data_IF_712504965323
#
_entry.id   IF_712504965323
#
_cell.length_a   1.000
_cell.length_b   1.000
_cell.length_c   1.000
_cell.angle_alpha   90.00
_cell.angle_beta   90.00
_cell.angle_gamma   90.00
#
_symmetry.space_group_name_H-M   'P 1'
#
loop_
_entity.id
_entity.type
_entity.pdbx_description
1 polymer ?
#
# COMPACT_ATOMS: atom_id res chain seq x y z
N UNK A 1 -38.73 46.24 -31.88
CA UNK A 1 -39.24 44.80 -30.81
C UNK A 1 -38.76 46.09 -29.46
N UNK A 2 -38.85 47.14 -28.99
CA UNK A 2 -37.79 47.71 -28.20
C UNK A 2 -38.29 47.64 -26.67
N UNK A 3 -37.63 46.45 -25.83
CA UNK A 3 -38.49 46.06 -24.48
C UNK A 3 -37.69 47.62 -23.43
N UNK A 4 -38.79 47.93 -23.19
CA UNK A 4 -38.67 48.89 -22.05
C UNK A 4 -38.44 48.19 -20.56
N UNK A 5 -37.70 49.15 -19.56
CA UNK A 5 -36.84 48.89 -18.76
C UNK A 5 -37.60 49.17 -17.71
N UNK A 6 -37.83 48.23 -16.71
CA UNK A 6 -38.96 47.95 -15.61
C UNK A 6 -37.97 48.04 -14.36
N UNK A 7 -38.39 48.25 -13.24
CA UNK A 7 -37.47 48.26 -12.04
C UNK A 7 -37.63 46.70 -11.02
N UNK A 8 -36.85 46.68 -10.11
CA UNK A 8 -36.90 45.33 -9.57
C UNK A 8 -38.48 45.15 -8.72
N UNK A 9 -39.33 45.91 -9.24
CA UNK A 9 -40.66 45.61 -8.35
C UNK A 9 -41.61 45.52 -9.46
N UNK A 10 -40.85 45.33 -10.97
CA UNK A 10 -42.11 45.34 -12.08
C UNK A 10 -42.50 46.44 -12.39
N UNK A 11 -42.45 47.80 -11.87
CA UNK A 11 -42.86 49.39 -12.61
C UNK A 11 -41.54 49.61 -13.78
N UNK A 12 -42.69 50.09 -14.66
CA UNK A 12 -42.07 50.89 -16.04
C UNK A 12 -41.22 52.07 -15.42
N UNK A 13 -40.34 52.34 -15.68
CA UNK A 13 -39.11 53.26 -15.36
C UNK A 13 -38.94 54.39 -16.71
N UNK A 14 -40.14 55.54 -16.44
CA UNK A 14 -39.97 56.69 -17.23
C UNK A 14 -38.94 57.30 -17.37
N UNK A 15 -37.47 57.56 -18.15
CA UNK A 15 -36.48 57.87 -18.37
C UNK A 15 -36.82 59.52 -19.01
N UNK A 16 -36.98 60.32 -18.13
CA UNK A 16 -37.44 61.90 -18.45
C UNK A 16 -35.91 62.21 -18.24
N UNK A 17 -35.36 62.96 -19.02
CA UNK A 17 -34.40 63.78 -19.26
C UNK A 17 -34.11 65.13 -18.87
N UNK A 18 -34.07 65.37 -17.24
CA UNK A 18 -33.77 66.57 -16.54
C UNK A 18 -31.93 66.81 -16.66
N UNK A 19 -31.51 67.60 -17.54
CA UNK A 19 -30.54 68.12 -17.67
C UNK A 19 -30.53 68.84 -15.91
N UNK A 20 -30.09 68.00 -15.30
CA UNK A 20 -29.07 68.54 -14.00
C UNK A 20 -27.45 68.82 -14.16
N UNK A 21 -27.27 69.77 -13.86
CA UNK A 21 -25.28 70.46 -13.98
C UNK A 21 -25.16 69.83 -12.45
N UNK A 22 -24.39 68.45 -12.85
CA UNK A 22 -24.09 67.77 -11.35
C UNK A 22 -22.40 67.87 -11.87
N UNK A 23 -21.87 68.53 -10.81
CA UNK A 23 -20.19 68.61 -10.91
C UNK A 23 -20.22 66.99 -10.59
N UNK A 24 -19.22 66.52 -11.32
CA UNK A 24 -18.80 65.13 -11.17
C UNK A 24 -18.44 65.01 -9.92
N UNK A 25 -18.95 64.17 -9.51
CA UNK A 25 -19.05 63.69 -7.69
C UNK A 25 -17.08 62.63 -8.21
N UNK A 26 -16.68 62.73 -7.23
CA UNK A 26 -15.07 62.15 -7.05
C UNK A 26 -15.92 61.09 -7.61
N UNK A 27 -14.90 60.24 -8.44
CA UNK A 27 -15.27 58.94 -8.32
C UNK A 27 -14.69 58.27 -7.03
N UNK A 28 -15.42 57.21 -6.19
CA UNK A 28 -15.18 57.39 -4.88
C UNK A 28 -13.54 56.14 -5.19
N UNK A 29 -12.26 56.76 -4.68
CA UNK A 29 -11.47 55.68 -5.11
C UNK A 29 -11.60 54.68 -3.98
N UNK A 30 -11.26 53.44 -4.69
CA UNK A 30 -11.41 52.38 -3.86
C UNK A 30 -10.42 52.45 -2.68
N UNK A 31 -10.87 52.69 -1.35
CA UNK A 31 -10.00 53.62 -0.32
C UNK A 31 -8.53 52.46 -0.90
N UNK A 32 -7.39 53.17 -0.71
CA UNK A 32 -6.27 52.53 -1.26
C UNK A 32 -5.49 51.15 -0.20
N UNK A 33 -6.54 51.42 1.39
CA UNK A 33 -6.52 51.21 2.58
C UNK A 33 -6.74 49.23 2.31
N UNK A 34 -7.73 49.37 0.99
CA UNK A 34 -8.28 47.87 0.98
C UNK A 34 -7.71 47.35 0.05
N UNK A 35 -7.64 48.57 -1.02
CA UNK A 35 -6.43 47.09 -2.25
C UNK A 35 -5.26 46.90 -1.92
N UNK A 36 -4.81 47.79 -0.59
CA UNK A 36 -3.33 46.55 -0.22
C UNK A 36 -3.63 46.28 0.91
N UNK A 37 -5.03 46.01 1.04
CA UNK A 37 -5.28 44.45 1.89
C UNK A 37 -5.56 43.76 1.20
N UNK A 38 -5.67 43.88 -0.27
CA UNK A 38 -6.64 42.52 -1.14
C UNK A 38 -4.80 42.36 -2.10
N UNK A 39 -4.27 42.96 -2.11
CA UNK A 39 -2.62 42.79 -2.76
C UNK A 39 -2.03 41.68 -1.43
N UNK A 40 -2.05 41.79 0.07
CA UNK A 40 -0.94 41.45 0.63
C UNK A 40 -2.30 39.90 0.96
N UNK A 41 -3.66 39.99 0.69
CA UNK A 41 -4.27 38.71 0.67
C UNK A 41 -3.56 37.66 -0.52
N UNK A 42 -3.87 38.34 -1.57
CA UNK A 42 -3.51 37.98 -2.72
C UNK A 42 -1.50 37.48 -2.90
N UNK A 43 -1.01 37.74 -2.23
CA UNK A 43 0.31 37.32 -2.12
C UNK A 43 0.37 36.24 -1.09
N UNK A 44 0.10 36.13 -0.16
CA UNK A 44 0.02 35.58 0.83
C UNK A 44 -0.99 34.00 0.49
N UNK A 45 -1.96 34.22 -0.38
CA UNK A 45 -2.67 32.70 -0.97
C UNK A 45 -1.61 32.53 -2.10
N UNK A 46 -1.05 33.11 -2.94
CA UNK A 46 -0.07 32.82 -4.11
C UNK A 46 0.61 31.49 -3.06
N UNK A 47 1.50 32.36 -2.33
CA UNK A 47 2.83 31.41 -1.74
C UNK A 47 2.07 30.39 -1.20
N UNK A 48 1.07 30.42 -0.56
CA UNK A 48 0.57 29.02 0.44
C UNK A 48 0.01 28.05 -0.83
N UNK A 49 -0.75 28.28 -2.25
CA UNK A 49 -0.94 27.56 -3.26
C UNK A 49 0.81 27.17 -4.19
N UNK A 50 1.69 28.06 -3.97
CA UNK A 50 2.90 27.37 -4.21
C UNK A 50 3.34 26.44 -3.41
N UNK A 51 3.23 26.47 -2.19
CA UNK A 51 4.17 25.29 -1.33
C UNK A 51 3.08 24.30 -1.34
N UNK A 52 1.47 24.24 -1.49
CA UNK A 52 0.94 23.14 -1.59
C UNK A 52 1.49 22.37 -3.18
N UNK A 53 1.91 23.07 -3.87
CA UNK A 53 2.44 22.30 -4.73
C UNK A 53 3.03 21.61 -4.63
N UNK A 54 4.26 22.38 -4.47
CA UNK A 54 5.49 21.64 -3.66
C UNK A 54 5.44 20.54 -2.84
N UNK A 55 4.46 20.60 -1.92
CA UNK A 55 4.22 19.40 -1.14
C UNK A 55 3.65 18.30 -1.65
N UNK A 56 2.60 18.57 -2.75
CA UNK A 56 2.12 17.79 -3.54
C UNK A 56 3.11 16.48 -4.97
N UNK A 57 4.02 17.68 -4.89
CA UNK A 57 4.77 17.08 -5.92
C UNK A 57 6.07 16.14 -5.14
N UNK A 58 6.20 16.32 -4.11
CA UNK A 58 7.20 15.68 -3.38
C UNK A 58 6.62 14.23 -2.83
N UNK A 59 5.11 14.96 -2.56
CA UNK A 59 4.08 13.60 -2.33
C UNK A 59 3.93 12.64 -3.09
N UNK A 60 3.84 12.70 -4.48
CA UNK A 60 4.10 11.68 -5.61
C UNK A 60 5.20 11.12 -6.15
N UNK A 61 6.22 12.31 -5.81
CA UNK A 61 7.74 11.60 -5.81
C UNK A 61 8.16 10.31 -5.00
N UNK A 62 7.77 10.40 -3.73
CA UNK A 62 7.88 9.64 -2.50
C UNK A 62 6.86 8.47 -3.20
N UNK A 63 5.68 8.29 -3.16
CA UNK A 63 4.89 7.62 -3.36
C UNK A 63 5.26 7.01 -4.51
N UNK A 64 5.57 7.35 -5.88
CA UNK A 64 6.74 6.44 -6.96
C UNK A 64 7.74 5.89 -6.35
N UNK A 65 8.15 6.06 -5.74
CA UNK A 65 9.77 5.54 -5.03
C UNK A 65 9.19 4.31 -4.58
N UNK A 66 8.52 4.20 -3.67
CA UNK A 66 7.81 3.15 -2.50
C UNK A 66 7.37 2.26 -3.20
N UNK A 67 6.48 3.11 -4.31
CA UNK A 67 6.10 1.26 -5.53
C UNK A 67 7.19 1.05 -6.04
N UNK A 68 8.25 1.56 -6.29
CA UNK A 68 9.34 0.96 -6.85
C UNK A 68 9.83 -0.10 -6.02
N UNK A 69 10.07 0.14 -4.82
CA UNK A 69 10.62 -0.73 -3.77
C UNK A 69 10.25 -2.01 -3.57
N UNK A 70 8.45 -1.58 -3.13
CA UNK A 70 7.32 -2.55 -3.15
C UNK A 70 7.73 -3.69 -4.55
N UNK A 71 7.53 -3.25 -5.69
CA UNK A 71 8.19 -4.14 -6.95
C UNK A 71 9.17 -4.77 -6.55
N UNK A 72 10.16 -4.05 -6.85
CA UNK A 72 11.58 -4.75 -5.99
C UNK A 72 11.77 -6.02 -5.33
N UNK A 73 10.98 -5.77 -4.49
CA UNK A 73 10.47 -6.86 -3.45
C UNK A 73 9.43 -8.37 -3.78
N UNK A 74 8.71 -7.92 -4.64
CA UNK A 74 7.90 -8.68 -5.16
C UNK A 74 8.73 -9.69 -5.85
N UNK A 75 9.51 -9.13 -6.98
CA UNK A 75 10.37 -10.24 -7.80
C UNK A 75 10.74 -11.18 -6.76
N UNK A 76 11.34 -11.35 -5.46
CA UNK A 76 11.81 -12.03 -4.53
C UNK A 76 11.77 -13.65 -4.30
N UNK A 77 10.29 -13.56 -5.09
CA UNK A 77 9.62 -15.08 -5.40
C UNK A 77 9.91 -15.34 -7.05
N UNK A 78 10.53 -14.83 -7.40
CA UNK A 78 11.09 -15.31 -9.27
C UNK A 78 12.40 -15.24 -8.92
N UNK A 79 13.26 -15.05 -7.79
CA UNK A 79 14.34 -15.04 -8.31
C UNK A 79 15.82 -15.51 -7.57
N UNK A 80 15.47 -17.12 -7.79
CA UNK A 80 16.43 -17.70 -7.35
C UNK A 80 17.22 -19.20 -8.19
N UNK A 81 18.26 -18.69 -9.27
CA UNK A 81 18.45 -19.29 -10.21
C UNK A 81 20.53 -18.35 -10.09
N UNK A 82 21.04 -19.60 -9.85
CA UNK A 82 22.74 -19.07 -9.59
C UNK A 82 23.17 -18.73 -10.41
N UNK A 83 24.54 -18.01 -10.57
CA UNK A 83 25.20 -17.51 -11.68
C UNK A 83 25.61 -19.24 -12.27
N UNK A 84 25.27 -18.39 -13.76
CA UNK A 84 26.28 -19.48 -14.91
C UNK A 84 27.64 -19.48 -14.89
N UNK A 85 28.43 -20.36 -14.35
CA UNK A 85 29.64 -20.93 -14.79
C UNK A 85 29.43 -21.52 -16.17
N UNK A 86 30.19 -20.91 -16.89
CA UNK A 86 30.49 -21.62 -18.50
C UNK A 86 31.45 -22.64 -18.03
N UNK A 87 31.50 -23.44 -17.85
CA UNK A 87 32.26 -24.52 -17.70
C UNK A 87 31.15 -25.72 -18.84
N UNK A 88 31.86 -27.02 -19.61
CA UNK A 88 31.36 -27.75 -20.81
C UNK A 88 30.95 -28.90 -20.34
N UNK A 89 29.76 -29.39 -21.07
CA UNK A 89 29.39 -30.49 -20.75
C UNK A 89 28.53 -31.44 -19.98
N UNK A 90 26.97 -31.81 -20.47
CA UNK A 90 26.11 -33.10 -19.68
C UNK A 90 25.03 -32.05 -19.20
N UNK A 91 23.99 -32.70 -19.81
CA UNK A 91 22.44 -32.05 -19.66
C UNK A 91 22.20 -31.26 -17.95
N UNK A 92 21.58 -29.99 -18.73
CA UNK A 92 21.14 -29.19 -17.62
C UNK A 92 19.45 -29.66 -17.32
N UNK A 93 19.50 -30.53 -15.96
CA UNK A 93 17.76 -30.13 -15.39
C UNK A 93 17.36 -28.80 -15.38
N UNK A 94 15.92 -28.38 -15.57
CA UNK A 94 15.80 -27.50 -15.87
C UNK A 94 15.44 -26.76 -14.41
N UNK A 95 16.43 -26.22 -13.70
CA UNK A 95 16.52 -25.58 -11.93
C UNK A 95 14.88 -24.79 -11.56
N UNK A 96 13.71 -25.43 -11.34
CA UNK A 96 12.77 -24.75 -10.99
C UNK A 96 13.63 -23.59 -9.94
N UNK A 97 12.32 -22.36 -10.02
CA UNK A 97 13.02 -20.94 -8.86
C UNK A 97 12.68 -22.08 -7.49
N UNK A 98 13.54 -21.83 -6.80
CA UNK A 98 13.64 -22.28 -5.17
C UNK A 98 12.72 -20.89 -4.34
N UNK A 99 11.78 -21.28 -3.91
CA UNK A 99 10.94 -20.21 -3.50
C UNK A 99 11.86 -19.50 -2.35
N UNK A 100 11.66 -18.24 -2.13
CA UNK A 100 12.81 -17.83 -1.14
C UNK A 100 11.92 -17.54 0.03
N UNK A 101 12.75 -18.63 1.09
CA UNK A 101 12.51 -18.45 2.98
C UNK A 101 12.63 -16.59 2.74
N UNK A 102 11.22 -16.60 3.97
CA UNK A 102 10.89 -15.56 4.76
C UNK A 102 11.77 -15.43 5.60
N UNK A 103 12.42 -14.22 6.45
CA UNK A 103 13.81 -14.21 7.31
C UNK A 103 15.28 -14.47 6.45
N UNK A 104 15.09 -14.39 5.27
CA UNK A 104 15.98 -14.12 4.67
C UNK A 104 16.63 -12.79 4.51
N UNK A 105 18.17 -12.53 4.06
CA UNK A 105 18.69 -11.67 3.41
C UNK A 105 18.18 -10.99 2.28
N UNK A 106 18.01 -9.73 2.08
CA UNK A 106 17.47 -9.41 0.68
C UNK A 106 18.79 -9.59 -0.45
N UNK A 107 18.57 -10.80 -1.53
CA UNK A 107 19.85 -10.15 -2.46
C UNK A 107 20.33 -9.07 -2.89
N UNK A 108 21.72 -8.98 -2.82
CA UNK A 108 22.77 -7.75 -2.88
C UNK A 108 22.32 -6.55 -3.77
N UNK A 109 21.91 -7.35 -5.12
CA UNK A 109 21.46 -6.46 -6.55
C UNK A 109 20.41 -5.67 -5.82
N UNK A 110 19.36 -6.42 -5.29
CA UNK A 110 17.98 -5.61 -4.69
C UNK A 110 18.14 -5.10 -3.82
N UNK A 111 18.98 -5.60 -2.67
CA UNK A 111 19.11 -4.63 -1.16
C UNK A 111 20.02 -3.03 -1.82
N UNK A 112 20.17 -3.44 -2.70
CA UNK A 112 21.09 -1.95 -3.41
C UNK A 112 20.16 -0.94 -3.61
N UNK A 113 19.38 -1.32 -5.06
CA UNK A 113 18.50 -1.22 -5.56
C UNK A 113 17.30 -0.49 -4.20
N UNK A 114 16.73 -0.96 -3.45
CA UNK A 114 15.80 -1.06 -2.54
C UNK A 114 16.55 0.08 -1.55
N UNK A 115 17.60 0.03 -1.27
CA UNK A 115 18.31 1.24 -0.03
C UNK A 115 18.72 2.40 -0.95
N UNK A 116 18.97 2.56 -2.10
CA UNK A 116 19.06 3.86 -3.04
C UNK A 116 17.60 4.33 -3.01
N UNK A 117 17.12 3.90 -3.46
CA UNK A 117 15.63 4.42 -3.05
C UNK A 117 15.11 4.82 -1.80
N UNK A 118 15.19 4.13 -0.94
CA UNK A 118 15.25 4.69 0.38
C UNK A 118 15.83 6.08 0.69
N UNK A 119 17.24 6.16 0.18
CA UNK A 119 17.95 7.07 0.69
C UNK A 119 17.54 8.08 -0.34
N UNK A 120 16.89 8.45 -1.60
CA UNK A 120 15.95 9.15 -2.18
C UNK A 120 14.78 9.56 -1.88
N UNK A 121 14.10 8.63 -1.36
CA UNK A 121 13.13 9.63 -0.24
C UNK A 121 13.26 10.24 1.04
N UNK A 122 14.48 9.80 1.73
CA UNK A 122 15.24 10.03 2.91
C UNK A 122 15.01 11.86 2.68
N UNK A 123 15.87 12.20 1.32
CA UNK A 123 16.16 13.37 0.26
C UNK A 123 15.01 13.96 0.62
N UNK A 124 13.91 13.64 -0.39
CA UNK A 124 12.64 14.20 -0.31
C UNK A 124 12.22 14.67 1.01
N UNK A 125 11.77 13.61 2.05
CA UNK A 125 11.49 14.25 3.14
C UNK A 125 12.27 15.43 3.86
N UNK A 126 13.26 15.03 3.74
CA UNK A 126 14.19 16.39 4.08
C UNK A 126 13.91 17.99 3.56
N UNK A 127 13.96 17.52 2.07
CA UNK A 127 13.66 19.02 1.22
C UNK A 127 12.73 19.50 1.60
N UNK A 128 11.15 18.60 1.90
CA UNK A 128 10.11 19.49 2.32
C UNK A 128 9.52 19.34 3.54
N UNK A 129 10.63 19.37 3.83
CA UNK A 129 10.61 19.99 5.59
C UNK A 129 10.27 22.00 6.11
N UNK A 130 11.01 22.65 4.93
CA UNK A 130 10.60 23.96 5.04
C UNK A 130 9.37 25.04 4.80
N UNK A 131 8.48 23.48 4.14
CA UNK A 131 7.05 23.86 3.48
C UNK A 131 5.85 22.99 4.54
N UNK A 132 6.47 22.29 5.64
CA UNK A 132 5.80 21.28 6.83
C UNK A 132 5.84 21.53 7.58
N UNK A 133 6.66 22.63 8.17
CA UNK A 133 6.80 23.09 9.71
C UNK A 133 6.00 23.66 10.35
N UNK A 134 6.26 24.02 11.37
CA UNK A 134 5.17 25.20 12.26
C UNK A 134 3.76 25.26 12.27
N UNK A 135 3.30 26.12 11.62
CA UNK A 135 1.54 26.17 11.45
C UNK A 135 1.48 25.73 9.80
N UNK A 136 2.53 25.41 9.26
CA UNK A 136 1.91 24.54 7.85
C UNK A 136 1.78 22.92 8.21
N UNK A 137 2.60 22.65 9.34
CA UNK A 137 2.52 21.05 9.77
C UNK A 137 0.80 20.48 9.50
N UNK A 138 0.02 20.96 9.91
CA UNK A 138 -1.28 20.53 9.80
C UNK A 138 -2.27 20.88 8.74
N UNK A 139 -1.38 22.10 7.94
CA UNK A 139 -1.99 22.57 6.48
C UNK A 139 -1.85 21.51 5.97
N UNK A 140 -0.34 21.13 5.53
CA UNK A 140 0.05 20.21 4.45
C UNK A 140 0.19 18.90 4.86
N UNK A 141 -0.44 18.54 6.24
CA UNK A 141 -0.74 16.73 6.31
C UNK A 141 -1.11 15.84 5.19
N UNK A 142 -2.22 16.43 5.28
CA UNK A 142 -3.18 15.65 4.27
C UNK A 142 -2.55 15.99 3.10
N UNK A 143 -1.70 16.38 2.17
CA UNK A 143 -1.53 16.45 0.80
C UNK A 143 0.47 15.46 1.10
N UNK A 144 0.46 15.33 2.38
CA UNK A 144 2.16 14.47 2.39
C UNK A 144 1.82 12.82 2.83
N UNK A 145 0.15 12.85 3.42
CA UNK A 145 -0.08 11.75 4.46
C UNK A 145 0.16 10.39 3.40
N UNK A 146 -0.69 10.55 2.06
CA UNK A 146 -0.46 9.70 0.67
C UNK A 146 0.88 8.76 0.86
N UNK A 147 1.94 9.88 0.45
CA UNK A 147 3.16 9.88 0.72
C UNK A 147 3.64 8.98 1.76
N UNK A 148 3.59 9.26 3.33
CA UNK A 148 4.02 8.43 4.03
C UNK A 148 3.00 7.41 4.34
N UNK A 149 1.72 6.87 4.03
CA UNK A 149 1.18 6.07 3.71
C UNK A 149 2.24 4.87 2.75
N UNK A 150 2.40 5.36 1.66
CA UNK A 150 2.92 4.18 0.69
C UNK A 150 4.37 4.13 1.48
N UNK A 151 5.10 4.65 1.61
CA UNK A 151 6.14 4.55 2.23
C UNK A 151 6.38 3.76 3.73
N UNK A 152 5.39 3.87 4.65
CA UNK A 152 5.05 2.62 5.33
C UNK A 152 4.95 1.22 4.76
N UNK A 153 3.84 1.12 4.12
CA UNK A 153 3.61 -0.06 2.79
C UNK A 153 5.21 -0.63 2.19
N UNK A 154 6.48 -0.04 1.67
CA UNK A 154 7.43 -0.46 1.60
C UNK A 154 8.30 -0.65 2.63
N UNK A 155 8.59 0.50 3.52
CA UNK A 155 8.92 -0.35 4.58
C UNK A 155 8.92 -1.54 5.78
N UNK A 156 7.88 -1.53 6.05
CA UNK A 156 7.34 -2.82 6.64
C UNK A 156 7.35 -4.14 5.92
N UNK A 157 7.09 -3.61 4.31
CA UNK A 157 7.03 -5.01 3.79
C UNK A 157 8.61 -5.49 3.38
N UNK A 158 9.28 -4.22 3.37
CA UNK A 158 11.16 -4.70 3.45
C UNK A 158 11.08 -5.51 4.94
N UNK A 159 11.30 -4.94 5.98
CA UNK A 159 11.18 -4.88 7.07
C UNK A 159 10.98 -6.77 7.43
N UNK A 160 9.22 -7.24 7.05
CA UNK A 160 8.46 -8.68 7.25
C UNK A 160 9.86 -9.24 6.38
N UNK A 161 9.86 -9.00 4.97
CA UNK A 161 10.90 -9.91 4.46
C UNK A 161 12.17 -10.53 4.61
N UNK A 162 12.58 -9.73 5.61
CA UNK A 162 13.83 -9.80 6.74
C UNK A 162 13.92 -10.44 7.96
N UNK A 163 12.87 -9.88 8.35
CA UNK A 163 12.51 -10.04 9.92
C UNK A 163 11.43 -11.36 10.48
N UNK A 164 10.26 -11.31 9.64
CA UNK A 164 9.12 -12.17 9.68
C UNK A 164 8.09 -11.55 11.21
N UNK A 165 8.34 -10.24 11.38
CA UNK A 165 7.77 -9.27 12.05
C UNK A 165 7.32 -7.91 11.31
N UNK A 166 6.26 -7.50 12.55
CA UNK A 166 5.65 -6.11 11.60
C UNK A 166 6.56 -5.05 12.47
N UNK A 167 7.12 -3.83 11.23
CA UNK A 167 7.92 -2.74 12.08
C UNK A 167 6.98 -1.77 12.92
N UNK A 168 7.30 -1.33 14.17
CA UNK A 168 6.08 -0.52 15.08
C UNK A 168 6.48 0.86 14.54
N UNK A 169 5.28 1.06 15.12
CA UNK A 169 5.44 3.14 14.52
C UNK A 169 6.20 3.66 14.95
N UNK A 170 6.42 3.45 16.54
CA UNK A 170 7.95 3.99 16.86
C UNK A 170 9.16 4.04 15.94
N UNK A 171 9.66 2.60 15.46
CA UNK A 171 11.07 2.42 14.46
C UNK A 171 10.82 2.62 13.56
N UNK A 172 9.48 3.58 12.23
CA UNK A 172 8.69 3.75 11.23
C UNK A 172 9.20 5.20 11.51
N UNK A 173 8.62 5.80 13.06
CA UNK A 173 9.11 7.70 12.96
C UNK A 173 10.36 7.77 12.85
N UNK A 174 11.76 6.30 13.07
CA UNK A 174 12.93 7.08 13.16
C UNK A 174 13.89 7.21 11.79
N UNK A 175 12.63 6.52 10.76
CA UNK A 175 12.87 6.78 9.18
C UNK A 175 12.55 7.98 8.50
N UNK A 176 12.36 8.71 9.28
CA UNK A 176 10.91 10.10 8.87
C UNK A 176 11.93 11.01 9.66
N UNK A 177 11.79 12.54 9.30
CA UNK A 177 12.70 13.76 10.13
C UNK A 177 11.60 13.83 11.14
N UNK A 178 12.24 14.09 12.30
CA UNK A 178 11.32 14.77 13.20
C UNK A 178 10.31 15.78 13.49
N UNK A 179 10.66 16.94 12.59
CA UNK A 179 9.35 17.74 11.61
C UNK A 179 8.55 17.24 11.23
N UNK A 180 8.65 15.89 10.57
CA UNK A 180 7.32 15.25 10.28
C UNK A 180 6.79 14.42 10.71
N UNK A 181 4.97 14.72 10.87
CA UNK A 181 4.58 14.21 11.37
C UNK A 181 3.85 12.39 11.33
N UNK A 182 4.25 11.46 11.63
CA UNK A 182 3.56 10.53 11.12
C UNK A 182 2.68 9.68 12.24
N UNK A 183 1.68 10.48 11.63
CA UNK A 183 0.35 9.54 12.20
C UNK A 183 -0.17 8.34 12.49
N UNK A 184 -0.81 7.45 13.68
CA UNK A 184 -1.26 6.15 13.52
C UNK A 184 -2.20 6.24 12.37
N UNK A 185 -2.80 6.83 12.16
CA UNK A 185 -3.94 6.80 10.46
C UNK A 185 -3.17 6.54 9.54
N UNK A 186 -1.68 7.13 9.32
CA UNK A 186 -1.02 7.13 8.08
C UNK A 186 -0.04 5.74 8.40
N UNK A 187 0.39 5.12 9.67
CA UNK A 187 0.97 3.59 10.13
C UNK A 187 -0.25 2.98 9.90
N UNK A 188 -1.79 2.82 10.30
CA UNK A 188 -2.54 1.92 10.13
C UNK A 188 -3.10 1.89 8.53
N UNK A 189 -3.47 2.84 7.74
CA UNK A 189 -3.66 2.93 6.78
C UNK A 189 -2.35 1.94 5.80
N UNK A 190 -0.91 2.32 5.62
CA UNK A 190 -0.06 1.92 5.19
C UNK A 190 -0.20 0.05 5.44
N UNK A 191 -0.14 0.02 6.60
CA UNK A 191 -0.31 -1.50 6.97
C UNK A 191 -1.46 -2.43 6.13
N UNK A 192 -2.68 -1.83 5.98
CA UNK A 192 -3.70 -2.37 5.59
C UNK A 192 -3.82 -2.47 4.12
N UNK A 193 -2.84 -1.55 3.35
CA UNK A 193 -2.31 -1.79 2.05
C UNK A 193 -0.84 -2.92 2.03
N UNK A 194 0.08 -2.97 2.74
CA UNK A 194 0.76 -4.46 3.12
C UNK A 194 -0.04 -5.70 3.38
N UNK A 195 -1.25 -5.75 3.78
CA UNK A 195 -2.00 -6.99 3.54
C UNK A 195 -1.67 -7.23 2.08
N UNK A 196 -2.38 -6.38 1.13
CA UNK A 196 -2.41 -6.75 -0.57
C UNK A 196 -0.75 -7.03 -0.86
N UNK A 197 -0.07 -6.29 0.02
CA UNK A 197 1.64 -6.94 -0.67
C UNK A 197 2.07 -8.55 -0.89
N UNK A 198 1.38 -8.22 0.77
CA UNK A 198 1.83 -9.84 1.74
C UNK A 198 0.83 -11.16 0.55
N UNK A 199 -0.34 -10.69 0.44
CA UNK A 199 -1.24 -11.76 -0.48
C UNK A 199 -0.46 -11.84 -1.64
N UNK A 200 -0.34 -10.67 -2.50
CA UNK A 200 0.43 -10.93 -3.57
C UNK A 200 1.58 -12.09 -3.48
N UNK A 201 2.51 -11.74 -2.65
CA UNK A 201 3.61 -12.20 -1.94
C UNK A 201 3.36 -13.88 -2.06
N UNK A 202 2.77 -14.50 -1.21
CA UNK A 202 1.88 -15.46 -0.94
C UNK A 202 1.62 -16.24 -1.92
N UNK A 203 0.65 -15.65 -2.70
CA UNK A 203 0.12 -16.18 -3.70
C UNK A 203 0.95 -16.86 -4.77
N UNK A 204 1.84 -15.69 -5.18
CA UNK A 204 2.96 -16.06 -6.11
C UNK A 204 3.62 -17.06 -5.50
N UNK A 205 4.20 -17.07 -3.96
CA UNK A 205 5.03 -18.33 -3.62
C UNK A 205 4.24 -19.54 -3.57
N UNK A 206 2.71 -19.63 -3.75
CA UNK A 206 1.73 -21.29 -3.63
C UNK A 206 2.47 -21.34 -5.06
N UNK A 207 2.50 -20.47 -5.67
CA UNK A 207 1.68 -20.91 -7.31
C UNK A 207 3.43 -21.49 -7.89
N UNK A 208 4.18 -21.46 -7.35
CA UNK A 208 5.60 -21.24 -7.82
C UNK A 208 5.81 -23.23 -7.12
N UNK A 209 5.48 -23.17 -5.83
CA UNK A 209 5.89 -24.36 -4.92
C UNK A 209 5.06 -25.79 -5.22
N UNK A 210 3.89 -25.84 -6.34
CA UNK A 210 3.58 -26.71 -6.96
C UNK A 210 4.30 -28.23 -7.46
N UNK A 211 5.48 -27.14 -7.80
CA UNK A 211 6.53 -28.04 -8.72
C UNK A 211 7.42 -28.74 -8.04
N UNK A 212 7.79 -28.51 -6.50
CA UNK A 212 8.67 -28.87 -6.23
C UNK A 212 8.82 -29.58 -4.94
N UNK A 213 7.94 -31.10 -4.93
CA UNK A 213 8.03 -32.22 -3.84
C UNK A 213 9.12 -33.11 -4.40
N UNK A 214 9.98 -33.26 -3.65
CA UNK A 214 11.48 -34.46 -3.74
C UNK A 214 12.53 -33.83 -2.56
N UNK A 215 12.22 -33.39 -1.07
CA UNK A 215 13.70 -33.14 0.01
C UNK A 215 12.48 -32.92 1.15
N UNK A 216 12.19 -33.78 1.86
CA UNK A 216 12.23 -33.59 2.97
C UNK A 216 13.34 -33.39 3.69
N UNK A 217 13.22 -32.20 4.37
CA UNK A 217 14.18 -31.08 5.18
C UNK A 217 13.68 -31.73 6.79
N UNK A 218 14.91 -32.04 7.40
CA UNK A 218 14.68 -32.73 8.86
C UNK A 218 15.14 -31.52 9.68
N UNK A 219 14.28 -30.97 10.65
CA UNK A 219 15.54 -30.41 11.31
C UNK A 219 14.90 -28.43 11.50
N UNK A 220 14.04 -28.46 12.09
CA UNK A 220 13.99 -27.13 12.56
C UNK A 220 12.44 -27.09 13.76
N UNK A 221 13.33 -26.26 15.20
CA UNK A 221 12.14 -26.20 15.95
C UNK A 221 10.84 -25.61 15.59
N UNK A 222 9.79 -25.76 15.38
CA UNK A 222 8.39 -25.42 15.22
C UNK A 222 7.56 -24.77 16.62
N UNK A 223 8.25 -23.77 16.85
CA UNK A 223 7.20 -23.01 17.45
C UNK A 223 5.60 -22.98 17.42
N UNK A 224 5.39 -23.39 16.15
CA UNK A 224 3.64 -23.79 15.29
C UNK A 224 3.25 -24.80 15.65
N UNK A 225 3.59 -25.72 15.89
CA UNK A 225 3.19 -26.93 16.67
C UNK A 225 2.38 -26.75 18.15
N UNK A 226 1.21 -26.13 18.24
CA UNK A 226 0.66 -26.07 19.44
C UNK A 226 -0.51 -27.47 19.22
N UNK A 227 0.48 -28.60 20.01
CA UNK A 227 -0.17 -29.82 20.58
C UNK A 227 -1.48 -29.74 20.79
N UNK A 228 -2.28 -30.35 19.72
CA UNK A 228 -3.59 -30.89 19.98
C UNK A 228 -3.19 -32.32 20.41
N UNK A 229 -3.29 -33.09 20.93
CA UNK A 229 -2.88 -34.06 21.57
C UNK A 229 -4.49 -35.01 21.09
N UNK A 230 -3.87 -35.57 19.62
CA UNK A 230 -4.55 -36.42 19.45
C UNK A 230 -3.99 -37.24 18.60
N UNK A 231 -3.78 -38.48 19.13
CA UNK A 231 -3.34 -39.91 18.93
C UNK A 231 -3.55 -40.14 17.34
N UNK A 232 -2.51 -40.24 16.14
CA UNK A 232 -2.92 -40.86 15.50
C UNK A 232 -2.29 -39.93 13.66
N UNK A 233 -2.01 -38.90 13.88
CA UNK A 233 -2.11 -38.63 12.46
C UNK A 233 -1.13 -39.07 11.43
N UNK A 234 -1.59 -39.62 10.20
CA UNK A 234 -0.97 -40.13 9.42
C UNK A 234 -0.18 -39.27 8.68
N UNK A 235 1.19 -39.67 8.72
CA UNK A 235 2.67 -38.77 8.17
C UNK A 235 2.85 -38.51 6.77
N UNK A 236 1.93 -39.37 6.12
CA UNK A 236 1.87 -38.95 4.68
C UNK A 236 0.66 -37.33 4.19
N UNK A 237 0.28 -36.55 5.07
CA UNK A 237 -0.71 -35.82 4.55
C UNK A 237 0.19 -35.07 3.94
N UNK A 238 -0.55 -33.83 3.03
CA UNK A 238 0.38 -32.98 2.09
C UNK A 238 0.61 -31.74 3.27
N UNK A 239 1.78 -30.83 3.43
CA UNK A 239 2.12 -29.96 4.23
C UNK A 239 2.29 -28.64 3.70
N UNK A 240 2.15 -27.64 3.70
CA UNK A 240 2.69 -26.44 3.60
C UNK A 240 4.21 -26.16 3.76
N UNK A 241 5.46 -25.64 3.12
CA UNK A 241 6.54 -25.49 3.57
C UNK A 241 6.33 -24.05 4.37
N UNK A 242 7.70 -24.37 5.46
CA UNK A 242 7.30 -23.63 6.40
C UNK A 242 6.71 -22.42 6.40
N UNK A 243 8.13 -21.63 5.37
CA UNK A 243 7.63 -20.04 5.10
C UNK A 243 5.89 -20.37 4.43
N UNK A 244 5.48 -20.89 3.55
CA UNK A 244 4.23 -20.45 3.01
C UNK A 244 3.37 -21.09 4.05
N UNK A 245 3.28 -21.82 5.30
CA UNK A 245 2.34 -21.88 6.15
C UNK A 245 2.39 -20.37 6.94
N UNK A 246 3.97 -19.61 7.42
CA UNK A 246 4.37 -18.76 7.61
C UNK A 246 3.58 -17.26 7.74
N UNK A 247 3.39 -17.14 6.27
CA UNK A 247 3.17 -16.04 5.84
C UNK A 247 1.72 -16.32 6.27
N UNK A 248 0.14 -17.17 5.70
CA UNK A 248 -0.58 -17.32 6.10
C UNK A 248 -0.66 -16.79 7.64
N UNK A 249 -0.35 -17.69 8.28
CA UNK A 249 -0.66 -17.40 9.89
C UNK A 249 -0.80 -16.02 10.07
N UNK A 250 0.04 -15.27 9.81
CA UNK A 250 1.25 -13.95 10.09
C UNK A 250 -0.35 -13.12 9.31
N UNK A 251 -1.23 -13.30 8.40
CA UNK A 251 -1.79 -12.37 7.78
C UNK A 251 -3.50 -12.79 8.55
N UNK A 252 -3.35 -13.78 9.20
CA UNK A 252 -4.46 -13.91 10.14
C UNK A 252 -4.07 -13.50 11.46
N UNK A 253 -3.16 -13.37 12.01
CA UNK A 253 -2.57 -12.77 13.31
C UNK A 253 -3.01 -11.45 13.16
N UNK A 254 -2.50 -10.86 11.59
CA UNK A 254 -2.95 -9.13 11.12
C UNK A 254 -4.56 -8.83 11.15
N UNK A 255 -5.10 -10.03 10.06
CA UNK A 255 -6.25 -9.72 10.45
C UNK A 255 -6.99 -9.80 11.65
N UNK A 256 -7.07 -10.60 12.47
CA UNK A 256 -8.28 -10.86 14.29
C UNK A 256 -6.82 -9.59 14.78
N UNK A 257 -5.82 -8.65 14.59
CA UNK A 257 -5.60 -7.56 15.25
C UNK A 257 -6.35 -6.37 14.80
N UNK A 258 -6.46 -6.33 13.44
CA UNK A 258 -7.29 -5.12 12.65
C UNK A 258 -8.36 -5.31 12.65
N UNK A 259 -9.45 -6.69 13.81
CA UNK A 259 -10.68 -6.79 13.59
C UNK A 259 -10.88 -6.41 14.96
N UNK A 260 -9.97 -6.20 15.82
CA UNK A 260 -9.89 -6.16 17.06
C UNK A 260 -10.08 -4.59 17.17
N UNK A 261 -9.45 -3.63 16.66
CA UNK A 261 -9.48 -2.81 16.56
C UNK A 261 -10.87 -1.75 16.57
N UNK A 262 -11.06 -1.27 17.71
CA UNK A 262 -12.12 -0.61 17.95
C UNK A 262 -12.39 1.16 17.90
N UNK A 263 -12.26 1.82 16.28
CA UNK A 263 -12.08 3.04 16.40
C UNK A 263 -13.98 3.91 16.91
N UNK A 264 -13.52 4.91 18.07
CA UNK A 264 -14.81 5.77 18.04
C UNK A 264 -15.01 6.20 17.16
N UNK A 265 -16.76 5.91 16.88
CA UNK A 265 -17.57 6.99 16.19
C UNK A 265 -17.07 8.21 15.59
N UNK A 266 -16.26 8.66 16.39
CA UNK A 266 -16.36 10.38 16.75
C UNK A 266 -14.79 10.57 15.43
N UNK A 267 -13.97 9.14 15.20
CA UNK A 267 -13.18 9.59 14.53
C UNK A 267 -13.08 8.81 12.77
N UNK A 268 -14.37 8.19 13.37
CA UNK A 268 -15.05 7.62 11.48
C UNK A 268 -15.00 7.88 10.61
N UNK A 269 -15.43 9.39 10.63
CA UNK A 269 -15.68 10.21 10.17
C UNK A 269 -14.46 11.25 9.04
N UNK A 270 -13.57 11.27 9.68
CA UNK A 270 -12.48 12.30 9.76
C UNK A 270 -10.86 11.34 10.05
N UNK A 271 -10.41 11.11 10.79
CA UNK A 271 -8.88 10.31 10.79
C UNK A 271 -8.89 8.95 10.06
N UNK A 272 -10.30 8.23 10.10
CA UNK A 272 -10.31 6.81 10.03
C UNK A 272 -11.25 6.47 8.88
N UNK A 273 -11.82 7.69 7.90
CA UNK A 273 -12.77 7.50 7.23
C UNK A 273 -12.71 6.27 5.83
N UNK A 274 -11.84 5.67 5.34
CA UNK A 274 -11.34 4.77 4.53
C UNK A 274 -11.24 3.17 5.91
N UNK A 275 -11.03 3.45 6.72
CA UNK A 275 -11.07 2.14 7.87
C UNK A 275 -11.87 1.16 6.98
N UNK A 276 -13.05 1.34 7.15
CA UNK A 276 -14.16 0.21 6.77
C UNK A 276 -13.54 -0.83 5.66
N UNK A 277 -13.59 0.12 4.27
CA UNK A 277 -13.07 -0.23 2.84
C UNK A 277 -12.01 -1.07 3.07
N UNK A 278 -10.99 -0.68 4.11
CA UNK A 278 -9.64 -0.81 3.94
C UNK A 278 -9.72 -2.67 4.85
N UNK A 279 -10.62 -2.63 5.81
CA UNK A 279 -11.04 -3.81 6.08
C UNK A 279 -11.41 -5.21 5.37
N UNK A 280 -12.39 -4.23 4.91
CA UNK A 280 -13.40 -4.76 3.49
C UNK A 280 -12.18 -5.95 2.82
N UNK A 281 -11.15 -4.64 2.16
CA UNK A 281 -9.74 -5.12 1.59
C UNK A 281 -8.82 -6.42 1.82
N UNK A 282 -8.52 -5.96 3.12
CA UNK A 282 -7.45 -6.91 3.79
C UNK A 282 -9.08 -8.40 4.36
N UNK A 283 -9.71 -8.19 4.69
CA UNK A 283 -10.55 -9.52 4.55
C UNK A 283 -10.67 -10.07 3.53
N UNK A 284 -10.87 -9.65 2.55
CA UNK A 284 -10.96 -10.48 0.80
C UNK A 284 -9.12 -11.08 0.39
N UNK A 285 -8.05 -10.07 1.27
CA UNK A 285 -7.14 -10.42 0.99
C UNK A 285 -6.31 -11.42 1.75
N UNK A 286 -6.76 -11.99 2.57
CA UNK A 286 -6.85 -12.98 3.95
C UNK A 286 -7.65 -14.23 3.12
N UNK A 287 -8.86 -14.58 2.69
CA UNK A 287 -9.36 -15.37 2.36
C UNK A 287 -8.41 -15.85 1.18
N UNK A 288 -8.23 -14.90 -0.11
CA UNK A 288 -7.80 -15.24 -1.39
C UNK A 288 -6.24 -16.27 -1.20
N UNK A 289 -5.40 -15.47 0.56
CA UNK A 289 -4.50 -16.92 0.83
C UNK A 289 -5.13 -18.17 1.57
N UNK A 290 -5.86 -17.74 2.26
CA UNK A 290 -6.45 -19.03 3.23
C UNK A 290 -7.02 -20.04 1.16
N UNK A 291 -7.87 -19.52 0.37
CA UNK A 291 -8.60 -20.26 -0.02
C UNK A 291 -7.30 -20.91 -1.46
N UNK A 292 -6.02 -20.15 -1.15
CA UNK A 292 -4.89 -20.99 -2.06
C UNK A 292 -4.05 -22.17 -1.43
N UNK A 293 -4.00 -21.63 -0.30
CA UNK A 293 -3.27 -22.66 0.68
C UNK A 293 -4.34 -23.91 1.14
N UNK A 294 -5.75 -23.77 0.97
CA UNK A 294 -6.67 -24.92 0.97
C UNK A 294 -6.70 -25.66 -0.05
N UNK A 295 -6.29 -24.82 -1.20
CA UNK A 295 -6.39 -25.56 -2.78
C UNK A 295 -4.97 -26.82 -3.13
N UNK A 296 -3.98 -26.31 -2.06
CA UNK A 296 -2.77 -27.09 -1.98
C UNK A 296 -2.69 -27.81 -1.41
N UNK A 297 -3.56 -27.90 0.30
CA UNK A 297 -3.39 -29.31 1.13
C UNK A 297 -4.66 -30.32 0.55
N UNK A 298 -5.80 -29.70 0.31
CA UNK A 298 -6.75 -30.71 0.05
C UNK A 298 -6.31 -31.23 -1.45
N UNK A 299 -6.24 -30.33 -2.44
CA UNK A 299 -5.93 -31.08 -3.60
C UNK A 299 -4.51 -32.28 -3.63
N UNK A 300 -3.87 -31.45 -3.09
CA UNK A 300 -2.31 -32.72 -3.18
C UNK A 300 -2.98 -33.48 -1.76
N UNK A 301 -3.96 -33.64 -1.33
CA UNK A 301 -4.25 -35.04 -0.79
C UNK A 301 -5.13 -35.94 -1.43
N UNK A 302 -6.01 -35.20 -2.49
CA UNK A 302 -6.85 -35.84 -3.33
C UNK A 302 -5.78 -36.60 -4.74
N UNK A 303 -4.68 -36.29 -4.98
CA UNK A 303 -3.56 -36.59 -5.76
C UNK A 303 -2.55 -36.45 -5.44
N UNK A 304 -1.93 -37.62 -4.66
CA UNK A 304 -0.73 -38.14 -4.31
C UNK A 304 0.49 -38.33 -5.61
N UNK A 305 1.93 -37.97 -5.69
CA UNK A 305 2.72 -37.97 -5.97
C UNK A 305 2.39 -39.21 -6.98
N UNK A 306 2.57 -39.18 -8.15
CA UNK A 306 2.51 -40.48 -8.99
C UNK A 306 0.88 -40.60 -9.47
N UNK A 307 -0.19 -39.84 -9.08
CA UNK A 307 -1.54 -40.26 -9.51
C UNK A 307 -1.90 -40.02 -10.29
N UNK A 308 -2.01 -40.80 -11.70
CA UNK A 308 -2.76 -40.43 -12.51
C UNK A 308 -4.05 -41.34 -13.30
N UNK A 309 -4.86 -40.21 -13.62
CA UNK A 309 -6.39 -40.75 -13.97
C UNK A 309 -6.08 -42.19 -14.39
N UNK A 310 -7.23 -43.10 -14.09
CA UNK A 310 -7.61 -44.48 -15.09
C UNK A 310 -8.16 -44.22 -15.85
N UNK A 311 -7.11 -44.30 -17.13
CA UNK A 311 -7.89 -44.11 -17.82
C UNK A 311 -8.36 -45.55 -18.65
N UNK A 312 -8.25 -46.69 -17.93
CA UNK A 312 -8.68 -48.23 -18.76
C UNK A 312 -10.12 -47.76 -18.67
N UNK A 313 -10.73 -47.06 -18.07
CA UNK A 313 -12.05 -46.95 -17.86
C UNK A 313 -12.98 -46.70 -19.22
N UNK A 314 -13.43 -47.40 -19.70
CA UNK A 314 -14.54 -46.80 -21.04
C UNK A 314 -14.93 -45.57 -20.57
N UNK A 315 -14.81 -44.61 -21.58
CA UNK A 315 -15.88 -43.27 -21.42
C UNK A 315 -17.26 -43.23 -21.90
N UNK A 316 -17.87 -43.14 -20.93
CA UNK A 316 -19.07 -42.69 -20.82
C UNK A 316 -19.44 -41.96 -21.45
N UNK A 317 -19.70 -41.52 -22.58
CA UNK A 317 -20.45 -40.74 -23.84
C UNK A 317 -22.11 -40.90 -23.19
N UNK A 318 -22.25 -39.99 -22.48
CA UNK A 318 -23.58 -39.37 -22.51
C UNK A 318 -23.56 -39.24 -23.95
N UNK A 319 -24.41 -40.66 -24.69
CA UNK A 319 -25.28 -39.71 -26.08
C UNK A 319 -26.91 -39.16 -25.39
N UNK A 320 -26.24 -37.95 -26.03
CA UNK A 320 -27.52 -37.29 -26.04
C UNK A 320 -28.49 -37.52 -27.51
#
# INVERSE_FOLDING_TARGET
>A
MAGNKRSWEGNLVNTEKTQTNMAAAPVDQPSTHILSMFETFRDELDQHHDRRERVIKTSRDITALSKKIIFSLQRLVYRSSIPYSRDTTMEQPLTIPSIRTIKAPIPAPIAKETKTRFDQISTLFQNVIPDVTGLNSWRYQRQLSGAIQEFIEALSFNHYLQTQTLISHAEVVKHVPAEILVTEEDYLLGLFDLTGEMMRFAITSLSTGTGAQGQADSGGDDLAARDISGTGANQNLPKLPATQAGIVVDLREMRSSFELLSVPRRHANNMFRDMGKKVDVMQNSVEKVERAAYGILVRGSERPSGWTPDLSAPVDMEVY
#
